data_IF_500242965412
#
_entry.id   IF_500242965412
#
_cell.length_a   1.000
_cell.length_b   1.000
_cell.length_c   1.000
_cell.angle_alpha   90.00
_cell.angle_beta   90.00
_cell.angle_gamma   90.00
#
_symmetry.space_group_name_H-M   'P 1'
#
loop_
_entity.id
_entity.type
_entity.pdbx_description
1 polymer ?
#
# COMPACT_ATOMS: atom_id res chain seq x y z
N UNK A 1 -6.68 -29.15 1.71
CA UNK A 1 -6.66 -28.35 0.17
C UNK A 1 -7.72 -27.89 -0.46
N UNK A 2 -7.95 -26.86 -1.24
CA UNK A 2 -8.98 -25.88 -1.67
C UNK A 2 -9.53 -27.15 -3.06
N UNK A 3 -10.29 -26.73 -3.49
CA UNK A 3 -10.89 -27.41 -4.85
C UNK A 3 -10.26 -27.01 -6.05
N UNK A 4 -9.71 -28.39 -6.72
CA UNK A 4 -8.56 -28.37 -8.15
C UNK A 4 -8.75 -27.42 -9.03
N UNK A 5 -9.52 -26.38 -9.02
CA UNK A 5 -9.76 -25.28 -10.22
C UNK A 5 -10.09 -24.23 -9.54
N UNK A 6 -10.04 -23.82 -8.31
CA UNK A 6 -10.78 -22.46 -7.25
C UNK A 6 -9.81 -22.69 -6.09
N UNK A 7 -8.72 -23.18 -5.99
CA UNK A 7 -8.17 -23.68 -4.74
C UNK A 7 -6.95 -22.71 -4.59
N UNK A 8 -6.79 -22.34 -3.56
CA UNK A 8 -5.74 -21.96 -2.73
C UNK A 8 -4.28 -22.88 -2.31
N UNK A 9 -2.88 -22.94 -2.83
CA UNK A 9 -2.13 -23.89 -2.29
C UNK A 9 -1.05 -22.92 -1.45
N UNK A 10 -0.96 -23.05 -0.57
CA UNK A 10 0.75 -22.99 0.19
C UNK A 10 1.30 -23.86 0.30
N UNK A 11 2.90 -23.47 -0.30
CA UNK A 11 3.84 -24.58 0.60
C UNK A 11 5.16 -23.62 0.85
N UNK A 12 5.97 -23.95 1.78
CA UNK A 12 6.80 -23.50 1.81
C UNK A 12 8.14 -23.95 0.95
N UNK A 13 8.58 -23.03 0.52
CA UNK A 13 9.94 -23.19 -0.22
C UNK A 13 11.10 -22.93 0.25
N UNK A 14 11.87 -22.41 1.44
CA UNK A 14 12.49 -21.97 2.19
C UNK A 14 12.42 -21.33 3.05
N UNK A 15 12.77 -21.87 4.27
CA UNK A 15 12.91 -20.99 5.29
C UNK A 15 11.54 -20.47 5.66
N UNK A 16 11.64 -19.13 6.06
CA UNK A 16 10.35 -18.28 6.28
C UNK A 16 9.43 -17.90 4.46
N UNK A 17 9.76 -18.59 3.66
CA UNK A 17 9.20 -18.09 2.71
C UNK A 17 7.94 -19.13 1.99
N UNK A 18 7.01 -18.67 1.47
CA UNK A 18 5.91 -19.90 0.88
C UNK A 18 6.07 -19.04 -0.06
N UNK A 19 5.19 -19.80 -1.15
CA UNK A 19 4.68 -20.11 -2.60
C UNK A 19 3.48 -19.95 -2.23
N UNK A 20 2.48 -19.28 -2.68
CA UNK A 20 1.03 -19.10 -2.62
C UNK A 20 0.94 -19.08 -4.25
N UNK A 21 0.09 -20.18 -4.26
CA UNK A 21 -0.50 -20.65 -5.90
C UNK A 21 -2.14 -20.59 -5.63
N UNK A 22 -2.51 -20.05 -6.69
CA UNK A 22 -4.12 -19.38 -6.76
C UNK A 22 -4.48 -20.27 -7.86
N UNK A 23 -5.72 -20.95 -7.95
CA UNK A 23 -6.43 -21.83 -9.25
C UNK A 23 -6.94 -20.63 -9.57
N UNK A 24 -7.76 -19.74 -9.65
CA UNK A 24 -8.16 -18.76 -10.42
C UNK A 24 -7.36 -17.08 -10.49
N UNK A 25 -7.54 -16.56 -11.22
CA UNK A 25 -6.81 -15.17 -11.05
C UNK A 25 -7.68 -14.19 -10.52
N UNK A 26 -9.14 -14.44 -10.63
CA UNK A 26 -9.80 -13.61 -9.77
C UNK A 26 -9.44 -13.19 -8.46
N UNK A 27 -9.13 -14.30 -7.68
CA UNK A 27 -8.49 -14.95 -6.28
C UNK A 27 -7.70 -14.36 -6.03
N UNK A 28 -6.03 -14.58 -6.81
CA UNK A 28 -5.15 -13.64 -6.38
C UNK A 28 -5.44 -12.05 -6.52
N UNK A 29 -6.04 -12.03 -7.69
CA UNK A 29 -6.13 -10.22 -8.03
C UNK A 29 -6.62 -9.53 -6.84
N UNK A 30 -7.68 -10.54 -6.47
CA UNK A 30 -8.75 -10.20 -4.91
C UNK A 30 -7.38 -10.01 -3.80
N UNK A 31 -6.74 -11.25 -3.65
CA UNK A 31 -5.48 -11.02 -2.41
C UNK A 31 -4.89 -9.96 -2.06
N UNK A 32 -4.23 -9.52 -3.78
CA UNK A 32 -3.02 -8.66 -3.69
C UNK A 32 -3.94 -7.30 -3.15
N UNK A 33 -5.05 -7.13 -3.57
CA UNK A 33 -5.74 -5.85 -3.63
C UNK A 33 -6.22 -5.51 -1.70
N UNK A 34 -6.18 -6.48 -1.10
CA UNK A 34 -6.16 -6.62 0.25
C UNK A 34 -4.95 -6.66 0.91
N UNK A 35 -4.08 -6.23 0.32
CA UNK A 35 -3.13 -5.71 1.27
C UNK A 35 -2.52 -4.46 1.82
N UNK A 36 -2.28 -4.67 3.00
CA UNK A 36 -1.19 -5.21 3.69
C UNK A 36 -1.84 -6.73 4.43
N UNK A 37 -1.67 -7.88 4.56
CA UNK A 37 -1.93 -8.71 4.78
C UNK A 37 -0.95 -9.06 6.76
N UNK A 38 -1.74 -9.28 7.55
CA UNK A 38 -0.75 -9.36 8.91
C UNK A 38 -1.55 -10.76 9.68
N UNK A 39 -0.41 -11.27 10.04
CA UNK A 39 -0.77 -12.68 11.03
C UNK A 39 -0.39 -11.96 12.29
N UNK A 40 -1.23 -12.13 13.51
CA UNK A 40 -0.48 -12.10 15.07
C UNK A 40 0.40 -10.82 15.13
N UNK A 41 -0.34 -9.64 14.05
CA UNK A 41 0.49 -8.34 14.85
C UNK A 41 1.68 -8.12 13.50
N UNK A 42 1.81 -9.03 13.35
CA UNK A 42 3.28 -8.80 11.53
C UNK A 42 2.70 -8.74 10.74
N UNK A 43 3.56 -8.06 10.16
CA UNK A 43 3.25 -7.74 8.75
C UNK A 43 3.56 -9.00 7.44
N UNK A 44 3.17 -9.38 6.59
CA UNK A 44 3.27 -10.43 5.61
C UNK A 44 3.79 -9.79 4.64
N UNK A 45 4.66 -9.95 4.11
CA UNK A 45 5.36 -9.58 3.35
C UNK A 45 5.12 -10.56 1.72
N UNK A 46 4.66 -9.73 0.63
CA UNK A 46 4.11 -10.25 -0.73
C UNK A 46 4.48 -9.74 -1.50
N UNK A 47 5.42 -10.31 -2.69
CA UNK A 47 5.40 -10.30 -4.11
C UNK A 47 5.27 -11.00 -4.95
N UNK A 48 4.94 -10.63 -5.65
CA UNK A 48 4.27 -11.23 -7.26
C UNK A 48 5.33 -12.17 -8.06
N UNK A 49 5.64 -13.22 -8.15
CA UNK A 49 6.75 -14.12 -8.87
C UNK A 49 6.30 -14.14 -10.21
N UNK A 50 7.82 -13.68 -10.83
CA UNK A 50 7.70 -13.95 -12.61
C UNK A 50 8.37 -15.28 -12.82
N UNK A 51 7.87 -16.15 -13.90
CA UNK A 51 7.99 -17.49 -13.92
C UNK A 51 9.54 -18.06 -14.12
N UNK A 52 10.69 -17.07 -14.03
CA UNK A 52 12.15 -17.51 -13.82
C UNK A 52 12.69 -17.08 -12.82
N UNK A 53 12.09 -16.73 -11.62
CA UNK A 53 12.93 -15.97 -10.19
C UNK A 53 13.10 -17.69 -9.58
N UNK A 54 13.74 -17.84 -8.75
CA UNK A 54 14.58 -18.74 -7.58
C UNK A 54 13.83 -17.92 -6.45
N UNK A 55 13.71 -18.77 -4.90
CA UNK A 55 13.55 -18.22 -3.99
C UNK A 55 14.39 -17.06 -3.10
N UNK A 56 16.24 -17.73 -3.87
CA UNK A 56 17.00 -17.14 -3.67
C UNK A 56 16.95 -15.40 -4.33
N UNK A 57 16.24 -15.21 -4.98
CA UNK A 57 16.48 -13.88 -5.71
C UNK A 57 15.58 -13.26 -5.28
N UNK A 58 14.89 -13.42 -4.80
CA UNK A 58 13.57 -12.56 -4.73
C UNK A 58 13.50 -11.84 -2.98
N UNK A 59 13.39 -10.24 -3.27
CA UNK A 59 13.70 -9.68 -1.94
C UNK A 59 12.19 -9.16 -1.75
N UNK A 60 12.17 -9.30 -0.09
CA UNK A 60 11.17 -8.60 0.44
C UNK A 60 11.22 -7.72 1.08
N UNK A 61 10.64 -6.61 0.50
CA UNK A 61 10.91 -5.32 1.14
C UNK A 61 9.93 -3.75 1.17
N UNK A 62 8.89 -4.63 0.41
CA UNK A 62 7.79 -3.60 0.21
C UNK A 62 6.69 -3.95 0.97
N UNK A 63 5.71 -2.96 0.99
CA UNK A 63 4.06 -3.16 1.29
C UNK A 63 3.18 -2.48 0.71
N UNK A 64 2.36 -2.68 0.37
CA UNK A 64 1.17 -1.74 -0.25
C UNK A 64 0.47 -0.89 1.35
N UNK A 65 0.53 0.23 1.37
CA UNK A 65 -0.34 0.52 2.52
C UNK A 65 -1.18 2.00 1.22
N UNK A 66 -2.23 2.24 2.22
CA UNK A 66 -3.46 2.87 2.19
C UNK A 66 -3.11 4.47 2.30
N UNK A 67 -2.79 5.54 2.53
CA UNK A 67 -2.13 6.46 3.27
C UNK A 67 -3.27 8.08 3.15
N UNK A 68 -4.11 8.36 3.94
CA UNK A 68 -4.59 9.18 3.99
C UNK A 68 -3.54 10.67 4.27
N UNK A 69 -3.93 11.48 3.20
CA UNK A 69 -3.02 12.87 3.54
C UNK A 69 -4.30 13.72 3.80
N UNK A 70 -3.70 14.29 5.23
CA UNK A 70 -4.76 14.91 6.30
C UNK A 70 -4.20 16.65 5.57
N UNK A 71 -5.09 17.55 5.80
CA UNK A 71 -4.95 19.11 5.65
C UNK A 71 -4.20 19.78 4.16
N UNK A 72 -5.29 18.96 3.42
CA UNK A 72 -4.72 19.31 2.30
C UNK A 72 -6.13 20.47 1.72
N UNK A 73 -5.92 21.52 1.20
CA UNK A 73 -6.60 22.43 1.11
C UNK A 73 -7.83 21.69 -0.52
N UNK A 74 -8.61 22.31 -0.03
CA UNK A 74 -9.81 21.12 -1.18
C UNK A 74 -9.82 21.44 -2.47
N UNK A 75 -9.16 22.24 -2.52
CA UNK A 75 -8.85 22.53 -4.44
C UNK A 75 -7.39 21.47 -4.95
N UNK A 76 -6.46 21.55 -3.50
CA UNK A 76 -5.50 20.31 -4.02
C UNK A 76 -6.18 18.84 -3.62
N UNK A 77 -7.05 18.39 -3.33
CA UNK A 77 -7.38 17.12 -2.95
C UNK A 77 -7.54 16.86 -4.50
N UNK A 78 -6.57 16.42 -5.75
CA UNK A 78 -6.97 16.18 -7.10
C UNK A 78 -5.98 14.78 -6.81
N UNK A 79 -6.27 14.34 -7.99
CA UNK A 79 -5.63 12.62 -8.31
C UNK A 79 -4.47 12.91 -8.54
N UNK A 80 -3.59 13.71 -9.09
CA UNK A 80 -2.43 14.31 -9.71
C UNK A 80 -1.72 14.63 -8.52
N UNK A 81 -2.40 15.37 -7.41
CA UNK A 81 -1.65 16.03 -6.35
C UNK A 81 -0.98 14.79 -5.67
N UNK A 82 -2.49 13.87 -5.29
CA UNK A 82 -2.14 12.59 -4.63
C UNK A 82 -0.96 11.81 -5.23
N UNK A 83 -1.07 11.84 -6.60
CA UNK A 83 0.16 10.94 -7.36
C UNK A 83 1.77 11.45 -6.87
N UNK A 84 1.42 12.91 -7.10
CA UNK A 84 2.87 13.59 -6.50
C UNK A 84 3.29 13.73 -5.28
N UNK A 85 2.51 13.35 -4.62
CA UNK A 85 2.90 13.23 -2.81
C UNK A 85 3.83 12.35 -2.61
N UNK A 86 2.65 10.98 -3.45
CA UNK A 86 3.10 9.63 -3.18
C UNK A 86 4.10 9.13 -3.60
N UNK A 87 4.35 9.70 -4.54
CA UNK A 87 5.62 9.56 -5.53
C UNK A 87 6.69 9.42 -4.99
N UNK A 88 6.51 10.33 -3.97
CA UNK A 88 7.82 10.95 -3.17
C UNK A 88 8.40 10.01 -2.07
N UNK A 89 7.12 9.38 -1.51
CA UNK A 89 7.00 7.98 -0.56
C UNK A 89 7.25 7.02 -1.01
N UNK A 90 6.78 6.69 -2.31
CA UNK A 90 7.21 5.01 -3.07
C UNK A 90 6.63 5.04 -4.32
N UNK A 91 6.52 3.89 -4.43
CA UNK A 91 5.46 3.47 -6.27
C UNK A 91 3.98 3.68 -5.78
N UNK A 92 3.10 4.52 -6.31
CA UNK A 92 2.24 4.99 -6.52
C UNK A 92 1.32 3.39 -6.92
N UNK A 93 0.29 3.04 -6.38
CA UNK A 93 -0.46 2.29 -7.34
C UNK A 93 -1.63 2.76 -7.50
N UNK A 94 -2.48 3.40 -6.53
CA UNK A 94 -3.80 4.20 -6.85
C UNK A 94 -3.66 5.25 -6.34
N UNK A 95 -5.03 6.10 -6.55
CA UNK A 95 -5.48 7.18 -5.34
C UNK A 95 -6.91 7.13 -5.89
N UNK A 96 -7.50 7.79 -4.58
CA UNK A 96 -8.88 7.43 -4.16
C UNK A 96 -9.10 8.69 -4.03
N UNK A 97 -9.59 9.80 -4.64
CA UNK A 97 -10.51 10.83 -4.54
C UNK A 97 -12.13 10.82 -4.04
N UNK A 98 -11.86 11.74 -2.87
CA UNK A 98 -13.37 11.69 -2.05
C UNK A 98 -14.51 12.25 -3.35
N UNK A 99 -15.37 11.85 -3.82
CA UNK A 99 -16.37 12.82 -4.57
C UNK A 99 -17.09 13.91 -3.66
N UNK A 100 -16.93 15.12 -4.55
CA UNK A 100 -17.69 16.28 -3.91
C UNK A 100 -18.80 16.56 -3.49
N UNK A 101 -19.14 16.72 -2.21
CA UNK A 101 -20.68 16.48 -1.56
C UNK A 101 -20.74 15.44 -0.67
N UNK A 102 -20.25 13.94 -0.88
CA UNK A 102 -20.67 12.83 -0.64
C UNK A 102 -19.33 12.21 0.50
N UNK A 103 -18.57 13.26 0.63
CA UNK A 103 -17.05 12.37 1.53
C UNK A 103 -16.53 14.32 2.28
N UNK A 104 -17.62 14.99 2.40
CA UNK A 104 -16.98 16.38 2.68
C UNK A 104 -16.21 16.31 3.79
N UNK A 105 -15.16 16.86 3.48
CA UNK A 105 -14.08 16.60 5.18
C UNK A 105 -13.33 15.04 4.89
N UNK A 106 -12.93 14.19 4.02
CA UNK A 106 -12.32 13.31 4.25
C UNK A 106 -11.09 13.38 3.38
N UNK A 107 -10.06 12.97 3.61
CA UNK A 107 -8.89 12.98 3.18
C UNK A 107 -8.71 12.58 1.46
N UNK A 108 -7.51 12.47 0.49
CA UNK A 108 -7.45 12.57 -0.11
C UNK A 108 -6.62 11.14 0.55
N UNK A 109 -6.81 9.59 -0.63
CA UNK A 109 -6.28 8.42 -0.07
C UNK A 109 -5.01 8.24 -1.40
N UNK A 110 -3.98 7.52 -1.00
CA UNK A 110 -3.52 7.17 -1.98
C UNK A 110 -2.30 5.34 -1.34
N UNK A 111 -2.35 4.45 -2.37
CA UNK A 111 -2.06 3.98 -2.32
C UNK A 111 -0.51 3.16 -2.58
N UNK A 112 0.20 3.55 -1.82
CA UNK A 112 1.80 3.48 -2.12
C UNK A 112 2.20 2.11 -1.58
N UNK A 113 3.38 1.83 -2.29
CA UNK A 113 4.38 0.52 -1.59
C UNK A 113 5.48 1.47 -0.98
N UNK A 114 5.70 0.81 -0.08
CA UNK A 114 6.35 1.55 0.77
C UNK A 114 6.91 0.61 1.52
N UNK A 115 9.03 1.13 1.65
CA UNK A 115 10.29 0.36 1.97
C UNK A 115 10.05 0.06 3.65
N UNK A 116 9.83 -1.07 3.78
CA UNK A 116 9.39 -1.37 5.29
C UNK A 116 10.50 -1.28 5.85
N UNK A 117 11.54 -1.33 5.92
CA UNK A 117 13.38 -0.90 6.45
C UNK A 117 13.69 0.79 6.79
N UNK A 118 12.67 1.45 6.17
CA UNK A 118 12.90 2.98 6.47
C UNK A 118 11.89 3.50 7.56
N UNK A 119 12.44 4.24 7.85
CA UNK A 119 11.70 5.54 9.17
C UNK A 119 10.18 6.06 8.35
N UNK A 120 9.51 5.94 8.68
CA UNK A 120 7.70 5.75 8.12
C UNK A 120 7.60 7.51 8.15
N UNK A 121 7.31 7.92 6.98
CA UNK A 121 7.13 9.44 6.91
C UNK A 121 5.20 10.22 7.05
N UNK A 122 5.70 10.72 8.44
CA UNK A 122 4.61 10.76 9.05
C UNK A 122 3.49 11.96 8.55
N UNK A 123 4.58 13.23 7.84
CA UNK A 123 4.01 14.12 7.27
C UNK A 123 4.71 15.08 6.37
N UNK A 124 4.90 16.18 5.64
CA UNK A 124 5.71 17.05 4.95
C UNK A 124 5.04 18.49 5.17
N UNK A 125 5.90 19.48 5.05
CA UNK A 125 6.04 20.81 4.64
C UNK A 125 5.61 21.10 3.49
N UNK A 126 4.42 21.99 2.87
CA UNK A 126 4.12 22.49 1.61
C UNK A 126 4.00 23.56 1.61
N UNK A 127 4.49 24.23 0.39
CA UNK A 127 3.80 25.75 0.04
C UNK A 127 2.81 25.44 -0.35
N UNK A 128 1.45 26.32 -0.28
CA UNK A 128 0.29 26.13 -0.99
C UNK A 128 0.18 27.43 -1.86
N UNK A 129 -0.64 28.06 -2.48
CA UNK A 129 -1.28 29.13 -3.39
C UNK A 129 -1.16 30.35 -2.32
N UNK A 130 -0.43 31.38 -2.79
CA UNK A 130 0.27 32.44 -2.03
C UNK A 130 1.07 32.62 -0.83
N UNK A 131 1.72 31.31 -0.78
CA UNK A 131 3.00 31.26 -0.33
C UNK A 131 2.70 30.46 0.92
N UNK A 132 1.83 30.36 1.32
CA UNK A 132 1.59 30.20 2.70
C UNK A 132 2.23 28.51 3.11
N UNK A 133 2.70 28.26 3.83
CA UNK A 133 3.19 26.70 4.66
C UNK A 133 2.38 25.92 5.30
N UNK A 134 2.38 24.88 5.04
CA UNK A 134 1.55 23.87 5.78
C UNK A 134 1.99 22.90 5.60
N UNK A 135 1.47 22.05 6.79
CA UNK A 135 2.20 20.84 7.18
C UNK A 135 0.95 20.21 6.69
N UNK A 136 1.03 18.87 5.91
CA UNK A 136 0.37 17.79 5.97
C UNK A 136 0.58 16.84 6.52
N UNK A 137 -0.38 16.20 6.75
CA UNK A 137 -0.12 14.99 8.19
C UNK A 137 -0.57 13.71 6.75
N UNK A 138 0.54 12.42 6.94
CA UNK A 138 0.57 10.94 6.31
C UNK A 138 -0.05 10.03 7.70
N UNK A 139 -1.70 9.79 7.02
CA UNK A 139 -2.21 8.55 8.03
C UNK A 139 -2.56 7.30 7.09
N UNK A 140 -1.50 6.35 7.71
CA UNK A 140 -1.48 5.30 7.41
C UNK A 140 -2.85 4.11 7.73
N UNK A 141 -3.17 3.33 7.02
CA UNK A 141 -4.41 2.88 7.20
C UNK A 141 -3.88 1.46 7.52
N UNK A 142 -3.86 0.32 8.35
CA UNK A 142 -3.99 -0.65 8.99
C UNK A 142 -2.84 -1.34 8.86
N UNK A 143 -1.83 0.27 9.65
CA UNK A 143 -0.26 -0.33 9.95
C UNK A 143 -0.22 -1.03 11.09
N UNK A 144 0.88 -2.06 11.19
CA UNK A 144 1.04 -3.11 12.33
C UNK A 144 1.74 -2.22 13.29
N UNK A 145 1.80 -3.19 14.83
CA UNK A 145 2.00 -1.70 15.73
C UNK A 145 3.74 -1.41 15.92
N UNK A 146 4.44 -2.63 15.40
CA UNK A 146 5.88 -2.06 14.89
C UNK A 146 6.50 -1.54 14.39
N UNK A 147 5.22 -0.67 13.42
CA UNK A 147 5.99 1.03 12.86
C UNK A 147 5.26 1.99 14.05
N UNK A 148 4.90 1.83 14.90
CA UNK A 148 4.32 3.14 15.74
C UNK A 148 5.35 3.30 16.55
#
# INVERSE_FOLDING_TARGET
MLEPNKGIQINEVEGEIYLVEFGDGRDKKRFLEMCPWTYEKYLILLRELEGKQVPKEISLWQSPFWMQIHNLPLKSQTRETGRAIGAKLGEVMDVNVAEFGVHWGKSLRVRVKIDIHKKLVRGKKIVIEGGEQRWIAFKYERLPNFFL
#
